data_IF_912959498928
#
_entry.id   IF_912959498928
#
_cell.length_a   1.000
_cell.length_b   1.000
_cell.length_c   1.000
_cell.angle_alpha   90.00
_cell.angle_beta   90.00
_cell.angle_gamma   90.00
#
_symmetry.space_group_name_H-M   'P 1'
#
loop_
_entity.id
_entity.type
_entity.pdbx_description
1 polymer ?
#
# COMPACT_ATOMS: atom_id res chain seq x y z
N UNK A 1 -0.48 -7.23 19.96
CA UNK A 1 0.35 -5.71 19.39
C UNK A 1 -1.14 -5.29 18.19
N UNK A 2 -0.61 -4.02 18.34
CA UNK A 2 -1.30 -2.90 17.18
C UNK A 2 -0.73 -2.94 16.19
N UNK A 3 -1.28 -3.62 14.88
CA UNK A 3 -0.53 -2.89 13.77
C UNK A 3 -0.46 -1.25 13.78
N UNK A 4 1.06 -0.98 13.49
CA UNK A 4 0.67 0.56 12.72
C UNK A 4 0.88 0.75 11.24
N UNK A 5 -0.47 0.69 11.04
CA UNK A 5 -0.72 0.95 9.21
C UNK A 5 -0.76 2.38 8.88
N UNK A 6 -0.42 3.13 9.64
CA UNK A 6 -0.47 4.62 9.17
C UNK A 6 0.69 4.64 9.33
N UNK A 7 1.97 4.11 9.64
CA UNK A 7 3.13 4.03 9.34
C UNK A 7 3.65 3.15 8.42
N UNK A 8 2.57 2.38 7.68
CA UNK A 8 3.42 1.62 6.38
C UNK A 8 2.96 2.51 5.34
N UNK A 9 1.40 3.22 5.58
CA UNK A 9 1.04 3.91 4.85
C UNK A 9 1.80 5.17 4.36
N UNK A 10 2.44 5.72 5.29
CA UNK A 10 3.20 6.37 4.94
C UNK A 10 4.61 6.06 4.67
N UNK A 11 5.16 5.16 5.10
CA UNK A 11 5.86 4.54 4.29
C UNK A 11 6.23 4.32 2.64
N UNK A 12 4.96 3.76 2.77
CA UNK A 12 4.44 3.82 0.94
C UNK A 12 4.53 5.02 0.43
N UNK A 13 3.69 6.24 0.50
CA UNK A 13 3.59 7.47 0.04
C UNK A 13 5.43 8.18 -0.10
N UNK A 14 6.31 7.52 0.78
CA UNK A 14 7.68 8.24 0.66
C UNK A 14 8.64 7.14 0.10
N UNK A 15 7.73 6.07 -0.57
CA UNK A 15 8.45 5.01 -1.76
C UNK A 15 7.96 5.50 -2.96
N UNK A 16 6.56 5.99 -3.26
CA UNK A 16 6.07 6.59 -4.26
C UNK A 16 6.59 8.28 -4.55
N UNK A 17 6.85 8.80 -3.85
CA UNK A 17 7.43 10.28 -3.71
C UNK A 17 8.69 9.79 -4.24
N UNK A 18 9.89 8.79 -4.30
CA UNK A 18 10.88 8.66 -4.64
C UNK A 18 11.24 7.81 -5.89
N UNK A 19 9.97 7.19 -6.35
CA UNK A 19 9.19 7.13 -8.12
C UNK A 19 9.12 8.15 -8.99
N UNK A 20 8.50 9.12 -8.36
CA UNK A 20 8.13 10.85 -8.93
C UNK A 20 9.02 11.16 -9.27
N UNK A 21 9.74 11.43 -10.34
CA UNK A 21 10.26 12.39 -10.79
C UNK A 21 9.63 13.99 -10.95
N UNK A 22 9.85 14.63 -9.91
CA UNK A 22 9.65 16.27 -9.93
C UNK A 22 8.35 17.05 -9.70
N UNK A 23 7.02 15.44 -10.25
CA UNK A 23 5.82 15.52 -10.01
C UNK A 23 4.51 15.49 -8.47
N UNK A 24 5.52 14.82 -8.10
CA UNK A 24 4.97 14.57 -6.56
C UNK A 24 3.79 15.64 -6.43
N UNK A 25 4.30 16.66 -5.98
CA UNK A 25 3.14 18.07 -5.69
C UNK A 25 1.80 17.87 -6.06
N UNK A 26 1.31 17.33 -7.44
CA UNK A 26 0.67 17.21 -8.40
C UNK A 26 -0.10 16.13 -7.55
N UNK A 27 0.62 14.89 -7.36
CA UNK A 27 0.10 13.52 -7.34
C UNK A 27 0.19 13.41 -5.90
N UNK A 28 0.73 13.86 -4.79
CA UNK A 28 -0.02 13.48 -3.20
C UNK A 28 -0.82 13.40 -2.97
N UNK A 29 -1.98 14.31 -3.22
CA UNK A 29 -3.00 14.40 -2.81
C UNK A 29 -3.93 13.30 -3.02
N UNK A 30 -3.92 12.69 -4.48
CA UNK A 30 -4.21 11.51 -5.18
C UNK A 30 -4.00 10.18 -4.39
N UNK A 31 -2.62 10.08 -4.17
CA UNK A 31 -2.16 9.06 -3.68
C UNK A 31 -2.63 9.10 -1.90
N UNK A 32 -2.64 10.03 -1.53
CA UNK A 32 -2.74 10.16 0.05
C UNK A 32 -4.34 9.38 -0.14
N UNK A 33 -5.19 10.19 -0.93
CA UNK A 33 -6.91 9.45 -1.40
C UNK A 33 -6.61 8.25 -1.65
N UNK A 34 -6.29 7.83 -2.12
CA UNK A 34 -6.27 6.11 -2.58
C UNK A 34 -5.94 5.45 -1.38
N UNK A 35 -4.65 5.44 -0.68
CA UNK A 35 -4.26 4.56 0.19
C UNK A 35 -4.87 5.03 1.54
N UNK A 36 -5.93 6.24 1.63
CA UNK A 36 -6.94 6.33 2.77
C UNK A 36 -8.04 5.57 2.55
N UNK A 37 -8.69 5.29 1.07
CA UNK A 37 -9.51 4.61 0.59
C UNK A 37 -9.24 3.37 0.81
N UNK A 38 -8.01 2.59 0.42
CA UNK A 38 -7.88 1.30 0.71
C UNK A 38 -7.80 0.75 2.23
N UNK A 39 -7.07 1.76 3.17
CA UNK A 39 -6.72 1.89 4.69
C UNK A 39 -7.50 0.32 5.38
N UNK A 40 -8.81 0.33 5.10
CA UNK A 40 -9.31 -0.11 5.79
C UNK A 40 -9.14 -1.80 5.60
N UNK A 41 -9.29 -1.98 4.32
CA UNK A 41 -9.06 -3.04 3.33
C UNK A 41 -7.51 -3.76 4.12
N UNK A 42 -6.35 -2.77 3.60
CA UNK A 42 -5.45 -3.35 4.10
C UNK A 42 -4.88 -3.52 5.75
N UNK A 43 -5.71 -2.91 6.59
CA UNK A 43 -5.51 -2.68 8.05
C UNK A 43 -6.57 -4.35 8.30
N UNK A 44 -7.56 -4.52 7.43
CA UNK A 44 -8.37 -5.59 7.92
C UNK A 44 -7.43 -6.88 7.83
N UNK A 45 -6.70 -6.83 6.59
CA UNK A 45 -5.40 -8.29 6.06
C UNK A 45 -4.45 -8.18 6.76
N UNK A 46 -3.99 -6.91 7.40
CA UNK A 46 -2.87 -7.66 8.50
C UNK A 46 -3.35 -8.13 9.86
N UNK A 47 -4.78 -8.04 10.14
CA UNK A 47 -5.43 -8.53 11.51
C UNK A 47 -5.49 -9.37 11.50
N UNK A 48 -6.06 -9.63 10.07
CA UNK A 48 -6.27 -11.25 9.97
C UNK A 48 -4.79 -12.33 10.34
N UNK A 49 -3.88 -11.85 9.78
CA UNK A 49 -2.62 -12.49 9.42
C UNK A 49 -2.06 -12.94 10.99
N UNK A 50 -2.33 -11.08 11.94
CA UNK A 50 -1.65 -11.20 13.27
C UNK A 50 -2.65 -12.28 14.03
N UNK A 51 -3.74 -12.30 13.84
CA UNK A 51 -4.84 -13.02 14.60
C UNK A 51 -4.67 -14.68 13.94
N UNK A 52 -3.97 -14.82 12.91
CA UNK A 52 -3.62 -16.15 12.32
C UNK A 52 -4.85 -16.63 11.64
N UNK A 53 -5.91 -16.00 11.43
CA UNK A 53 -7.09 -15.68 10.52
C UNK A 53 -6.40 -16.66 8.81
N UNK A 54 -5.43 -16.13 8.85
CA UNK A 54 -4.71 -16.24 7.03
C UNK A 54 -3.21 -16.35 7.21
N UNK A 55 -2.40 -17.73 6.32
CA UNK A 55 -1.50 -17.95 6.24
C UNK A 55 -0.49 -16.43 6.03
N UNK A 56 0.84 -16.69 5.78
CA UNK A 56 1.26 -15.43 5.10
C UNK A 56 1.52 -15.45 3.47
N UNK A 57 1.33 -16.82 2.90
CA UNK A 57 0.77 -16.94 1.61
C UNK A 57 -0.35 -16.48 0.78
N UNK A 58 -1.47 -16.59 1.37
CA UNK A 58 -2.36 -15.94 1.27
C UNK A 58 -2.78 -14.73 1.83
N UNK A 59 -1.86 -14.26 2.80
CA UNK A 59 -1.89 -13.04 2.88
C UNK A 59 -0.82 -12.27 1.85
N UNK A 60 0.08 -12.56 1.37
CA UNK A 60 0.37 -11.97 0.04
C UNK A 60 -0.11 -12.48 -1.46
N UNK A 61 -1.01 -12.99 -1.03
CA UNK A 61 -2.52 -13.12 -2.60
C UNK A 61 -3.07 -12.00 -2.28
N UNK A 62 -3.16 -11.55 -1.31
CA UNK A 62 -4.67 -10.62 -1.25
C UNK A 62 -4.03 -9.73 -1.22
N UNK A 63 -2.50 -8.97 -0.62
CA UNK A 63 -1.75 -7.93 -0.88
C UNK A 63 -1.20 -7.77 -2.48
N UNK A 64 -1.50 -8.70 -3.08
CA UNK A 64 -1.02 -8.97 -5.05
C UNK A 64 -2.45 -8.26 -4.92
N UNK A 65 -3.50 -9.07 -4.83
CA UNK A 65 -4.79 -8.20 -5.88
C UNK A 65 -5.28 -7.01 -4.80
N UNK A 66 -5.06 -6.43 -3.92
CA UNK A 66 -5.30 -4.95 -3.53
C UNK A 66 -4.36 -4.07 -4.15
N UNK A 67 -2.79 -4.72 -4.88
CA UNK A 67 -1.51 -3.91 -5.37
C UNK A 67 -2.42 -3.42 -6.51
N UNK A 68 -3.03 -4.71 -7.13
CA UNK A 68 -3.60 -4.08 -8.58
C UNK A 68 -5.05 -3.11 -8.48
N UNK A 69 -5.49 -3.16 -7.15
CA UNK A 69 -6.79 -2.09 -7.43
C UNK A 69 -6.32 -1.00 -7.18
N UNK A 70 -5.35 -1.15 -6.55
CA UNK A 70 -4.23 0.51 -5.52
C UNK A 70 -3.52 0.93 -6.83
N UNK A 71 -3.08 0.04 -8.07
CA UNK A 71 -2.58 0.50 -9.02
C UNK A 71 -3.66 1.26 -10.41
N UNK A 72 -4.80 0.73 -10.22
CA UNK A 72 -5.77 1.20 -11.67
C UNK A 72 -6.44 1.96 -10.65
N UNK A 73 -6.53 2.58 -8.99
CA UNK A 73 -6.82 3.57 -8.95
C UNK A 73 -5.99 4.92 -9.02
N UNK A 74 -4.29 4.37 -8.76
CA UNK A 74 -3.73 5.52 -9.70
C UNK A 74 -3.10 5.98 -10.51
N UNK A 75 -3.74 4.78 -11.95
CA UNK A 75 -3.60 4.94 -13.11
C UNK A 75 -4.88 5.84 -13.54
N UNK A 76 -5.90 6.18 -12.39
CA UNK A 76 -7.09 7.14 -12.76
C UNK A 76 -6.30 9.15 -12.55
N UNK A 77 -5.14 8.89 -11.83
CA UNK A 77 -4.38 10.00 -12.28
C UNK A 77 -3.82 9.95 -13.34
N UNK A 78 -4.08 10.98 -14.31
CA UNK A 78 -3.79 11.25 -15.95
C UNK A 78 -2.45 11.59 -15.91
N UNK A 79 -1.60 11.95 -14.80
CA UNK A 79 0.02 12.28 -14.45
C UNK A 79 0.98 10.98 -14.03
N UNK A 80 0.15 9.37 -13.49
CA UNK A 80 0.47 8.85 -12.89
C UNK A 80 0.72 7.70 -14.23
N UNK A 81 3.00 7.71 -14.26
CA UNK A 81 2.83 6.75 -14.93
C UNK A 81 2.63 5.24 -14.68
N UNK A 82 2.86 3.93 -15.47
CA UNK A 82 2.72 2.80 -14.99
C UNK A 82 3.91 2.22 -13.97
N UNK A 83 5.02 2.95 -14.11
CA UNK A 83 6.09 2.39 -13.55
C UNK A 83 5.81 3.23 -12.04
N UNK A 84 5.13 4.33 -12.12
CA UNK A 84 5.28 5.04 -10.75
C UNK A 84 3.85 4.18 -9.91
N UNK A 85 2.94 3.45 -10.68
CA UNK A 85 1.65 3.17 -10.22
C UNK A 85 2.54 1.50 -9.51
N UNK A 86 3.39 0.82 -10.22
CA UNK A 86 3.68 -0.69 -9.69
C UNK A 86 4.52 -0.01 -8.72
N UNK A 87 5.32 0.95 -8.52
CA UNK A 87 6.39 1.28 -7.20
C UNK A 87 5.62 1.39 -6.02
N UNK A 88 4.36 2.22 -6.15
CA UNK A 88 3.14 2.62 -5.36
C UNK A 88 3.00 1.37 -4.34
N UNK A 89 2.40 0.69 -5.35
CA UNK A 89 1.78 -0.77 -4.74
C UNK A 89 2.69 -1.61 -4.80
N UNK A 90 3.86 -2.02 -4.93
CA UNK A 90 4.89 -2.89 -4.08
C UNK A 90 5.09 -1.67 -3.09
N UNK A 91 5.42 -1.24 -2.78
CA UNK A 91 5.82 -0.06 -1.44
C UNK A 91 4.68 -0.54 -0.66
N UNK A 92 3.54 -0.04 -0.64
CA UNK A 92 2.01 -0.40 0.06
C UNK A 92 2.75 -2.16 0.71
N UNK A 93 2.85 -2.80 -0.49
CA UNK A 93 2.72 -4.52 -0.05
C UNK A 93 4.09 -4.39 0.68
N UNK A 94 4.84 -4.30 0.18
CA UNK A 94 6.35 -4.59 1.35
C UNK A 94 6.06 -3.45 2.63
N UNK A 95 5.59 -2.90 2.81
CA UNK A 95 5.35 -1.98 4.13
C UNK A 95 4.30 -2.70 4.70
N UNK A 96 3.05 -3.23 5.07
CA UNK A 96 2.31 -4.32 4.89
C UNK A 96 3.16 -5.14 5.61
N UNK A 97 3.37 -6.30 4.65
CA UNK A 97 4.38 -7.31 5.50
C UNK A 97 5.28 -7.32 6.07
N UNK A 98 5.84 -6.10 6.60
CA UNK A 98 6.90 -5.61 7.18
C UNK A 98 6.28 -5.39 8.18
N UNK A 99 5.40 -4.63 8.49
CA UNK A 99 4.76 -4.40 9.87
C UNK A 99 4.13 -5.58 10.37
N UNK A 100 3.59 -6.36 9.55
CA UNK A 100 2.77 -7.62 9.79
C UNK A 100 4.04 -8.49 10.51
N UNK A 101 5.04 -8.68 9.79
CA UNK A 101 6.46 -9.62 10.32
C UNK A 101 7.10 -9.02 11.92
N UNK A 102 6.55 -7.55 12.27
CA UNK A 102 7.44 -6.74 13.25
C UNK A 102 5.86 -7.49 14.57
N UNK A 103 4.95 -7.65 13.91
CA UNK A 103 3.45 -7.86 14.71
C UNK A 103 3.51 -9.57 15.53
N UNK A 104 3.82 -10.65 15.22
CA UNK A 104 4.02 -11.35 15.12
C UNK A 104 5.27 -11.87 15.77
#
# INVERSE_FOLDING_TARGET
>A
MKIDIDTALEGALSSMKESVDGDWNCLEAHAKKVLENNKAALSELALMRVRGEITADELKSELEDESDTLRAEMYAAQVITKAMAQNAANAVTDALMNAVKIAI
#
